data_IF_364935322627
#
_entry.id   IF_364935322627
#
_cell.length_a   1.000
_cell.length_b   1.000
_cell.length_c   1.000
_cell.angle_alpha   90.00
_cell.angle_beta   90.00
_cell.angle_gamma   90.00
#
_symmetry.space_group_name_H-M   'P 1'
#
loop_
_entity.id
_entity.type
_entity.pdbx_description
1 polymer ?
#
# COMPACT_ATOMS: atom_id res chain seq x y z
N UNK A 1 7.39 -11.75 36.01
CA UNK A 1 6.86 -12.70 35.02
C UNK A 1 5.32 -12.09 34.59
N UNK A 2 5.08 -11.54 33.52
CA UNK A 2 4.08 -11.10 32.82
C UNK A 2 3.68 -11.87 31.59
N UNK A 3 2.52 -12.82 32.47
CA UNK A 3 1.34 -13.42 31.33
C UNK A 3 1.15 -12.45 29.70
N UNK A 4 1.76 -12.60 29.53
CA UNK A 4 0.94 -12.04 27.95
C UNK A 4 0.11 -13.27 27.52
N UNK A 5 -1.47 -13.22 27.86
CA UNK A 5 -2.76 -13.98 26.87
C UNK A 5 -2.34 -13.67 25.69
N UNK A 6 -2.18 -14.52 25.06
CA UNK A 6 -2.06 -14.69 23.43
C UNK A 6 -3.45 -14.99 23.31
N UNK A 7 -4.44 -13.82 22.96
CA UNK A 7 -5.82 -13.89 22.09
C UNK A 7 -5.11 -14.34 20.51
N UNK A 8 -5.81 -15.54 20.20
CA UNK A 8 -5.38 -16.32 18.94
C UNK A 8 -6.40 -15.40 17.82
N UNK A 9 -5.82 -15.28 16.90
CA UNK A 9 -6.80 -14.09 15.33
C UNK A 9 -7.68 -14.88 15.64
N UNK A 10 -8.78 -14.25 15.68
CA UNK A 10 -10.31 -14.13 15.44
C UNK A 10 -10.12 -13.89 13.60
N UNK A 11 -10.21 -14.86 12.98
CA UNK A 11 -10.76 -14.65 11.64
C UNK A 11 -12.05 -13.57 11.60
N UNK A 12 -11.88 -12.41 11.32
CA UNK A 12 -13.30 -11.41 10.92
C UNK A 12 -14.21 -12.06 10.09
N UNK A 13 -14.92 -12.62 10.55
CA UNK A 13 -15.81 -13.22 9.47
C UNK A 13 -16.62 -12.10 9.62
N UNK A 14 -16.82 -10.97 8.64
CA UNK A 14 -17.77 -9.74 8.46
C UNK A 14 -18.88 -10.46 8.24
N UNK A 15 -19.41 -10.25 9.55
CA UNK A 15 -20.88 -10.54 9.92
C UNK A 15 -21.36 -9.22 9.39
N UNK A 16 -22.29 -9.23 8.19
CA UNK A 16 -22.77 -8.02 7.85
C UNK A 16 -24.15 -8.02 8.66
N UNK A 17 -24.26 -6.82 9.67
CA UNK A 17 -25.17 -6.19 10.18
C UNK A 17 -25.25 -5.09 9.26
N UNK A 18 -26.73 -6.19 8.54
CA UNK A 18 -27.82 -4.90 7.65
C UNK A 18 -28.08 -4.03 8.95
N UNK A 19 -28.26 -2.68 8.41
CA UNK A 19 -28.33 -1.25 8.94
C UNK A 19 -29.09 -0.75 7.71
N UNK A 20 -30.39 -0.33 6.74
CA UNK A 20 -31.33 -0.47 5.92
C UNK A 20 -30.58 0.70 4.93
N UNK A 21 -30.24 0.47 3.28
CA UNK A 21 -30.39 1.75 2.31
C UNK A 21 -28.58 1.24 1.92
N UNK A 22 -29.04 0.69 0.37
CA UNK A 22 -27.94 0.40 -0.63
C UNK A 22 -26.56 -0.66 -0.44
N UNK A 23 -26.61 -1.63 0.85
CA UNK A 23 -25.50 -2.15 1.11
C UNK A 23 -25.05 -3.66 0.35
N UNK A 24 -26.85 -4.47 0.36
CA UNK A 24 -26.34 -5.77 0.00
C UNK A 24 -25.74 -6.19 -1.36
N UNK A 25 -25.96 -4.98 -2.58
CA UNK A 25 -25.80 -5.73 -3.58
C UNK A 25 -24.28 -5.05 -3.98
N UNK A 26 -24.35 -3.78 -3.27
CA UNK A 26 -22.59 -3.07 -4.03
C UNK A 26 -21.64 -3.77 -3.84
N UNK A 27 -21.01 -3.88 -2.74
CA UNK A 27 -20.23 -5.33 -2.57
C UNK A 27 -20.06 -6.66 -4.01
N UNK A 28 -21.05 -7.49 -3.68
CA UNK A 28 -21.83 -8.68 -4.47
C UNK A 28 -20.94 -7.82 -5.96
N UNK A 29 -22.36 -6.47 -6.79
CA UNK A 29 -21.79 -6.39 -8.14
C UNK A 29 -20.04 -5.87 -8.44
N UNK A 30 -19.52 -5.41 -7.13
CA UNK A 30 -18.04 -4.88 -7.46
C UNK A 30 -17.40 -5.56 -7.46
N UNK A 31 -17.58 -6.85 -6.60
CA UNK A 31 -16.89 -8.28 -6.55
C UNK A 31 -16.48 -8.95 -8.30
N UNK A 32 -18.04 -9.07 -8.56
CA UNK A 32 -18.18 -9.77 -9.65
C UNK A 32 -17.93 -8.96 -11.14
N UNK A 33 -17.81 -7.56 -10.77
CA UNK A 33 -16.96 -6.94 -11.91
C UNK A 33 -15.82 -7.40 -11.76
N UNK A 34 -15.06 -6.95 -11.07
CA UNK A 34 -14.06 -7.57 -10.25
C UNK A 34 -13.19 -8.92 -11.23
N UNK A 35 -14.37 -9.90 -10.80
CA UNK A 35 -13.63 -11.38 -10.99
C UNK A 35 -13.77 -11.39 -12.72
N UNK A 36 -14.78 -10.71 -13.17
CA UNK A 36 -15.11 -10.74 -14.52
C UNK A 36 -14.16 -9.86 -15.20
N UNK A 37 -13.48 -8.56 -14.85
CA UNK A 37 -12.52 -7.79 -15.25
C UNK A 37 -10.96 -8.87 -15.45
N UNK A 38 -10.92 -8.93 -13.91
CA UNK A 38 -9.65 -9.68 -13.71
C UNK A 38 -9.37 -10.91 -14.54
N UNK A 39 -10.52 -11.80 -14.65
CA UNK A 39 -10.45 -13.26 -15.00
C UNK A 39 -9.82 -13.17 -16.69
N UNK A 40 -10.26 -11.62 -17.48
CA UNK A 40 -10.09 -11.37 -18.69
C UNK A 40 -8.48 -11.37 -18.80
N UNK A 41 -7.78 -10.76 -17.80
CA UNK A 41 -6.14 -10.71 -18.00
C UNK A 41 -5.77 -12.02 -17.66
N UNK A 42 -5.89 -12.60 -16.78
CA UNK A 42 -6.03 -13.97 -16.30
C UNK A 42 -6.42 -14.92 -17.87
N UNK A 43 -7.11 -14.82 -18.78
CA UNK A 43 -7.00 -15.67 -19.98
C UNK A 43 -6.09 -14.96 -20.20
N UNK A 44 -5.52 -13.57 -20.96
CA UNK A 44 -4.49 -13.69 -21.54
C UNK A 44 -3.42 -13.85 -21.30
N UNK A 45 -2.81 -13.76 -20.05
CA UNK A 45 -1.84 -14.48 -19.54
C UNK A 45 -1.38 -16.10 -19.71
N UNK A 46 -2.78 -16.87 -19.46
CA UNK A 46 -2.77 -18.11 -19.82
C UNK A 46 -2.22 -18.47 -20.96
N UNK A 47 -3.18 -17.99 -21.66
CA UNK A 47 -2.74 -17.95 -23.30
C UNK A 47 -1.31 -17.57 -24.14
N UNK A 48 -0.84 -16.76 -23.31
CA UNK A 48 0.43 -16.54 -23.95
C UNK A 48 1.82 -17.46 -23.45
N UNK A 49 1.25 -18.33 -22.85
CA UNK A 49 1.75 -19.53 -22.02
C UNK A 49 3.12 -19.19 -20.68
N UNK A 50 3.14 -17.99 -20.43
CA UNK A 50 4.11 -17.59 -19.73
C UNK A 50 3.43 -16.41 -18.91
N UNK A 51 4.14 -16.57 -17.62
CA UNK A 51 3.66 -15.15 -16.66
C UNK A 51 4.13 -13.79 -16.82
N UNK A 52 3.29 -13.30 -17.32
CA UNK A 52 2.95 -11.66 -17.63
C UNK A 52 2.59 -10.92 -16.22
N UNK A 53 3.10 -9.62 -15.71
CA UNK A 53 2.52 -9.34 -14.76
C UNK A 53 2.16 -7.84 -14.99
N UNK A 54 1.06 -7.62 -15.58
CA UNK A 54 0.09 -6.26 -16.07
C UNK A 54 0.29 -5.04 -14.90
N UNK A 55 0.74 -4.12 -14.76
CA UNK A 55 0.96 -2.68 -14.57
C UNK A 55 0.09 -1.31 -14.57
N UNK A 56 0.24 -1.35 -15.87
CA UNK A 56 0.17 0.12 -16.22
C UNK A 56 -0.71 -0.18 -18.11
N UNK A 57 -0.65 0.99 -18.19
CA UNK A 57 -1.06 1.13 -20.39
C UNK A 57 0.18 2.15 -20.51
N UNK A 58 0.81 1.82 -21.29
CA UNK A 58 1.64 2.41 -22.49
C UNK A 58 0.21 3.36 -22.72
N UNK A 59 1.67 4.55 -24.00
CA UNK A 59 0.49 5.42 -24.22
C UNK A 59 -0.48 5.13 -25.96
N UNK A 60 -0.26 3.81 -26.63
CA UNK A 60 -0.29 3.23 -27.38
C UNK A 60 -1.79 2.46 -26.70
N UNK A 61 -2.19 2.95 -25.35
CA UNK A 61 -3.24 1.69 -25.12
C UNK A 61 -3.06 0.09 -24.50
N UNK A 62 -2.03 0.10 -25.10
CA UNK A 62 -1.36 -1.95 -24.90
C UNK A 62 -1.45 -1.42 -23.42
N UNK A 63 -1.26 -2.84 -22.68
CA UNK A 63 -0.54 -3.26 -21.06
C UNK A 63 0.78 -3.31 -21.30
N UNK A 64 1.26 -2.78 -20.19
CA UNK A 64 3.21 -2.88 -19.82
C UNK A 64 2.57 -3.59 -18.71
N UNK A 65 3.41 -4.96 -19.08
CA UNK A 65 4.03 -5.78 -18.34
C UNK A 65 5.23 -5.87 -17.40
N UNK A 66 5.50 -5.57 -16.30
CA UNK A 66 6.93 -5.52 -15.72
C UNK A 66 7.15 -6.77 -15.35
N UNK A 67 9.15 -6.54 -15.09
CA UNK A 67 9.02 -7.80 -14.20
C UNK A 67 9.44 -8.78 -12.73
N UNK A 68 9.19 -9.13 -11.95
CA UNK A 68 9.40 -9.10 -10.72
C UNK A 68 10.22 -8.40 -9.86
N UNK A 69 11.16 -7.22 -10.22
CA UNK A 69 12.19 -6.67 -9.89
C UNK A 69 11.08 -5.00 -9.38
N UNK A 70 10.43 -5.03 -10.40
CA UNK A 70 9.24 -4.05 -10.36
C UNK A 70 8.71 -3.67 -9.34
N UNK A 71 8.07 -2.77 -8.32
CA UNK A 71 7.66 -2.28 -7.13
C UNK A 71 6.41 -3.10 -6.85
N UNK A 72 5.74 -2.91 -8.30
CA UNK A 72 4.13 -3.15 -8.42
C UNK A 72 4.04 -4.85 -8.53
N UNK A 73 4.80 -5.66 -8.22
CA UNK A 73 5.43 -7.06 -9.40
C UNK A 73 4.23 -8.19 -8.06
N UNK A 74 4.25 -8.16 -6.86
CA UNK A 74 3.24 -8.34 -5.90
C UNK A 74 1.81 -8.16 -6.33
N UNK A 75 1.18 -6.81 -6.99
CA UNK A 75 -0.11 -6.79 -6.69
C UNK A 75 -0.99 -7.44 -7.39
N UNK A 76 -0.58 -8.08 -9.03
CA UNK A 76 -1.62 -8.78 -9.55
C UNK A 76 -1.68 -10.01 -8.71
N UNK A 77 -0.39 -10.82 -8.23
CA UNK A 77 -1.04 -11.86 -7.74
C UNK A 77 -1.77 -11.92 -6.57
N UNK A 78 -1.66 -10.81 -5.61
CA UNK A 78 -2.49 -10.16 -4.18
C UNK A 78 -3.92 -9.96 -5.20
N UNK A 79 -3.99 -8.95 -6.15
CA UNK A 79 -5.63 -9.49 -6.06
C UNK A 79 -6.20 -10.37 -6.94
N UNK A 80 -5.64 -11.71 -7.06
CA UNK A 80 -6.41 -13.04 -7.56
C UNK A 80 -6.16 -13.68 -6.62
N UNK A 81 -5.54 -13.34 -5.25
CA UNK A 81 -5.99 -13.91 -3.82
C UNK A 81 -7.48 -13.38 -3.01
N UNK A 82 -7.31 -11.85 -2.87
CA UNK A 82 -8.56 -10.98 -3.17
C UNK A 82 -9.63 -11.90 -4.08
N UNK A 83 -9.47 -12.21 -4.84
CA UNK A 83 -10.48 -12.46 -5.51
C UNK A 83 -10.93 -14.11 -5.35
N UNK A 84 -10.02 -15.11 -4.79
CA UNK A 84 -10.04 -16.33 -4.36
C UNK A 84 -10.70 -15.93 -3.13
N UNK A 85 -10.56 -14.96 -2.31
CA UNK A 85 -10.71 -14.94 -1.13
C UNK A 85 -12.61 -14.42 -0.82
N UNK A 86 -12.93 -14.00 -2.13
CA UNK A 86 -14.48 -12.76 -1.97
C UNK A 86 -15.55 -13.56 -2.33
N UNK A 87 -14.74 -14.60 -3.62
CA UNK A 87 -15.46 -15.67 -4.75
C UNK A 87 -16.43 -16.90 -3.77
N UNK A 88 -14.85 -17.30 -3.24
CA UNK A 88 -14.55 -18.98 -2.74
C UNK A 88 -14.69 -19.79 -4.09
N UNK A 89 -14.43 -18.97 -5.15
CA UNK A 89 -13.67 -19.86 -6.42
C UNK A 89 -12.59 -20.52 -6.66
N UNK A 90 -12.20 -21.88 -6.64
CA UNK A 90 -11.59 -22.83 -6.08
C UNK A 90 -10.21 -23.19 -7.52
N UNK A 91 -11.22 -22.46 -8.31
CA UNK A 91 -10.40 -22.64 -9.76
C UNK A 91 -9.27 -21.69 -9.73
N UNK A 92 -9.50 -20.30 -9.18
CA UNK A 92 -8.52 -19.67 -8.61
C UNK A 92 -7.09 -19.66 -7.92
N UNK A 93 -7.38 -20.60 -7.11
CA UNK A 93 -6.36 -21.04 -6.24
C UNK A 93 -5.40 -21.24 -6.74
N UNK A 94 -5.24 -22.02 -7.70
CA UNK A 94 -3.71 -22.47 -8.34
C UNK A 94 -3.12 -21.39 -9.30
N UNK A 95 -4.21 -20.41 -10.02
CA UNK A 95 -3.87 -19.18 -10.48
C UNK A 95 -3.16 -18.70 -9.72
N UNK A 96 -3.63 -18.34 -8.10
CA UNK A 96 -3.17 -17.53 -7.10
C UNK A 96 -1.54 -18.12 -6.62
N UNK A 97 -1.86 -18.93 -6.98
CA UNK A 97 -0.18 -20.16 -6.16
C UNK A 97 0.72 -19.74 -7.50
N UNK A 98 0.50 -20.03 -8.54
CA UNK A 98 1.39 -20.01 -9.68
C UNK A 98 1.71 -18.51 -10.06
N UNK A 99 1.08 -17.13 -9.57
CA UNK A 99 1.74 -16.00 -9.46
C UNK A 99 2.02 -15.66 -8.91
N UNK A 100 2.37 -16.06 -7.84
CA UNK A 100 2.86 -16.12 -6.07
C UNK A 100 4.30 -16.56 -6.59
N UNK A 101 3.89 -17.98 -7.07
CA UNK A 101 5.68 -18.02 -7.38
C UNK A 101 6.34 -17.63 -8.21
N UNK A 102 6.33 -17.00 -9.22
CA UNK A 102 6.59 -16.05 -9.92
C UNK A 102 7.31 -15.07 -9.72
N UNK A 103 7.09 -14.34 -8.74
CA UNK A 103 7.24 -13.28 -7.95
C UNK A 103 8.69 -13.69 -6.64
N UNK A 104 8.52 -15.25 -6.48
CA UNK A 104 9.53 -15.25 -5.18
C UNK A 104 10.67 -15.01 -5.26
N UNK A 105 11.61 -14.50 -6.33
CA UNK A 105 12.94 -14.47 -5.99
C UNK A 105 13.04 -12.70 -5.75
N UNK A 106 11.97 -12.10 -6.04
CA UNK A 106 11.96 -10.68 -5.05
C UNK A 106 12.10 -10.48 -3.68
N UNK A 107 12.39 -11.74 -3.17
CA UNK A 107 12.91 -11.80 -1.63
C UNK A 107 14.11 -11.23 -1.47
N UNK A 108 15.06 -11.89 -2.68
CA UNK A 108 15.96 -11.91 -2.60
C UNK A 108 16.79 -10.35 -2.85
N UNK A 109 16.01 -9.48 -3.27
CA UNK A 109 16.10 -7.83 -3.64
C UNK A 109 16.35 -7.00 -2.26
N UNK A 110 18.14 -5.90 -2.60
CA UNK A 110 19.12 -5.55 -1.22
C UNK A 110 18.94 -4.22 -2.06
N UNK A 111 18.38 -4.10 -2.83
CA UNK A 111 19.32 -2.65 -3.95
C UNK A 111 17.67 -1.57 -3.76
N UNK A 112 16.35 -1.56 -3.19
CA UNK A 112 15.40 -1.04 -3.01
C UNK A 112 14.58 -1.81 -1.84
N UNK A 113 13.64 -0.81 -1.46
CA UNK A 113 12.63 -0.70 -0.44
C UNK A 113 11.14 -2.01 -0.28
N UNK A 114 11.24 -1.79 -1.65
CA UNK A 114 9.70 -2.20 -1.79
C UNK A 114 9.46 -3.73 -1.98
N UNK A 115 10.72 -4.43 -1.50
CA UNK A 115 10.10 -5.93 -1.33
C UNK A 115 9.30 -6.19 -0.53
N UNK A 116 8.45 -5.31 0.57
CA UNK A 116 7.34 -5.54 1.47
C UNK A 116 5.89 -5.68 -0.24
N UNK A 117 6.52 -4.60 -0.65
CA UNK A 117 5.08 -4.76 -1.83
C UNK A 117 5.02 -5.80 -2.60
N UNK A 118 6.26 -6.30 -3.10
CA UNK A 118 6.46 -7.27 -4.11
C UNK A 118 6.04 -8.48 -3.68
N UNK A 119 6.33 -8.77 -1.83
CA UNK A 119 6.43 -10.19 -1.41
C UNK A 119 5.05 -10.54 -0.32
N UNK A 120 4.85 -9.49 0.29
CA UNK A 120 3.84 -9.34 1.02
C UNK A 120 2.22 -9.36 0.75
N UNK A 121 2.07 -8.37 -0.18
CA UNK A 121 0.64 -8.28 -0.92
C UNK A 121 0.74 -9.52 -1.86
N UNK A 122 1.88 -10.93 -2.09
CA UNK A 122 1.26 -11.89 -2.50
C UNK A 122 1.86 -13.06 -1.73
N UNK A 123 2.84 -12.87 -1.17
CA UNK A 123 3.28 -14.34 -0.55
C UNK A 123 2.40 -14.02 1.33
N UNK A 124 2.06 -13.53 1.64
CA UNK A 124 1.51 -12.73 2.80
C UNK A 124 -0.26 -12.99 2.83
N UNK A 125 -0.85 -12.72 1.60
CA UNK A 125 -2.00 -13.08 1.22
C UNK A 125 -2.23 -15.01 1.31
N UNK A 126 -0.85 -15.49 1.04
CA UNK A 126 -1.03 -16.94 0.09
C UNK A 126 -0.33 -17.58 1.60
N UNK A 127 0.05 -16.83 2.51
CA UNK A 127 0.34 -17.51 4.34
C UNK A 127 -0.86 -17.40 4.61
N UNK A 128 -1.66 -16.57 4.41
CA UNK A 128 -3.08 -16.01 5.74
C UNK A 128 -4.04 -17.29 5.05
N UNK A 129 -4.35 -17.45 3.73
CA UNK A 129 -5.47 -18.09 3.15
C UNK A 129 -4.79 -19.17 3.28
N UNK A 130 -3.81 -20.51 3.17
CA UNK A 130 -3.59 -21.36 2.94
C UNK A 130 -2.84 -22.21 3.92
N UNK A 131 -2.14 -21.00 4.84
CA UNK A 131 -1.21 -21.94 5.55
C UNK A 131 -0.07 -22.26 5.15
N UNK A 132 0.45 -22.30 4.00
CA UNK A 132 1.69 -22.75 3.77
C UNK A 132 3.10 -22.78 4.28
N UNK A 133 3.80 -23.44 4.72
CA UNK A 133 5.32 -22.59 5.65
C UNK A 133 5.72 -22.84 4.63
N UNK A 134 6.42 -22.86 3.17
CA UNK A 134 7.19 -21.93 2.06
C UNK A 134 7.02 -20.60 2.49
N UNK A 135 5.69 -20.18 2.02
CA UNK A 135 5.41 -18.73 2.33
C UNK A 135 5.73 -18.08 3.52
N UNK A 136 6.27 -19.12 4.72
CA UNK A 136 6.67 -18.04 5.56
C UNK A 136 8.21 -17.52 5.48
N UNK A 137 8.49 -18.62 5.15
CA UNK A 137 10.09 -18.80 4.36
C UNK A 137 10.56 -17.60 4.28
N UNK A 138 9.73 -17.72 2.74
CA UNK A 138 9.91 -16.73 1.47
C UNK A 138 9.32 -14.99 2.43
N UNK A 139 9.00 -14.55 3.20
CA UNK A 139 8.46 -13.67 4.10
C UNK A 139 9.60 -13.49 4.98
N UNK A 140 9.93 -14.61 5.71
CA UNK A 140 11.14 -14.11 6.39
C UNK A 140 12.75 -13.52 5.71
N UNK A 141 13.00 -14.41 5.13
CA UNK A 141 13.59 -13.97 4.11
C UNK A 141 13.86 -12.39 3.19
N UNK A 142 12.98 -12.26 3.09
CA UNK A 142 12.34 -10.82 2.32
C UNK A 142 12.79 -10.03 3.30
N UNK A 143 12.32 -10.02 4.70
CA UNK A 143 12.17 -9.01 5.80
C UNK A 143 13.83 -9.12 5.77
N UNK A 144 14.31 -9.94 6.02
CA UNK A 144 16.06 -10.00 5.71
C UNK A 144 16.87 -9.40 4.72
N UNK A 145 16.41 -9.88 3.95
CA UNK A 145 16.59 -8.55 2.48
C UNK A 145 16.58 -6.60 2.95
N UNK A 146 15.29 -6.63 3.16
CA UNK A 146 14.51 -5.57 3.00
C UNK A 146 15.47 -5.22 4.60
N UNK A 147 15.81 -5.66 5.76
CA UNK A 147 16.54 -5.33 6.77
C UNK A 147 18.20 -5.17 6.56
N UNK A 148 18.39 -5.02 5.06
CA UNK A 148 19.91 -4.89 5.27
C UNK A 148 19.83 -3.67 4.30
N UNK A 149 18.76 -3.05 4.47
CA UNK A 149 18.70 -1.35 3.80
C UNK A 149 18.49 -0.32 5.87
N UNK A 150 18.51 -0.95 6.49
CA UNK A 150 18.68 0.00 7.57
C UNK A 150 19.30 0.53 7.72
N UNK A 151 19.58 1.60 8.20
CA UNK A 151 21.16 2.67 8.57
C UNK A 151 20.48 3.35 10.03
N UNK A 152 21.35 2.21 10.71
CA UNK A 152 21.39 2.70 12.01
C UNK A 152 21.35 3.95 12.99
N UNK A 153 22.51 5.21 11.90
CA UNK A 153 23.16 6.01 12.32
C UNK A 153 21.62 7.35 12.28
N UNK A 154 20.67 6.74 11.27
CA UNK A 154 19.96 7.76 10.84
C UNK A 154 18.17 7.13 11.45
N UNK A 155 18.57 5.99 12.09
CA UNK A 155 17.35 5.02 12.28
C UNK A 155 16.23 4.65 11.35
N UNK A 156 16.61 4.92 9.94
CA UNK A 156 15.63 4.28 8.82
C UNK A 156 16.19 3.06 8.17
N UNK A 157 15.29 3.17 7.42
CA UNK A 157 15.26 1.82 5.98
C UNK A 157 15.55 2.85 4.97
N UNK A 158 16.48 2.90 3.72
CA UNK A 158 16.81 3.69 2.78
C UNK A 158 15.93 2.90 1.62
N UNK A 159 15.62 4.02 0.95
CA UNK A 159 14.61 3.60 -0.15
C UNK A 159 15.47 3.40 -1.40
N UNK A 160 16.18 3.96 -1.96
CA UNK A 160 17.04 3.41 -3.20
C UNK A 160 18.64 3.77 -3.04
N UNK A 161 19.36 3.14 -3.57
CA UNK A 161 20.61 3.17 -4.02
C UNK A 161 20.99 4.25 -4.71
N UNK A 162 21.97 5.51 -4.19
CA UNK A 162 21.94 6.49 -5.08
C UNK A 162 23.20 6.74 -6.05
N UNK A 163 23.56 6.11 -5.88
CA UNK A 163 25.04 5.74 -7.29
C UNK A 163 24.58 5.38 -8.26
N UNK A 164 23.07 4.81 -8.79
CA UNK A 164 22.92 4.65 -10.21
C UNK A 164 21.18 5.63 -10.57
N UNK A 165 21.12 5.64 -12.11
CA UNK A 165 20.02 6.30 -12.59
C UNK A 165 20.16 7.38 -12.13
N UNK A 166 19.12 8.19 -12.26
CA UNK A 166 18.00 9.42 -12.09
C UNK A 166 18.13 9.81 -10.29
N UNK A 167 18.52 9.03 -9.99
CA UNK A 167 18.67 9.55 -7.87
C UNK A 167 20.37 9.48 -8.02
N UNK A 168 21.19 9.23 -8.82
CA UNK A 168 22.53 9.71 -8.91
C UNK A 168 22.96 11.15 -8.95
N UNK A 169 21.65 12.06 -9.61
CA UNK A 169 21.70 12.92 -9.58
C UNK A 169 21.07 14.31 -9.05
N UNK A 170 20.69 13.00 -7.99
CA UNK A 170 19.69 14.14 -6.85
C UNK A 170 20.49 14.86 -5.68
N UNK A 171 21.87 14.21 -5.67
CA UNK A 171 23.21 14.64 -4.89
C UNK A 171 22.52 14.40 -3.13
N UNK A 172 21.71 12.92 -3.15
CA UNK A 172 21.05 12.08 -1.76
C UNK A 172 22.56 12.24 -1.20
N UNK A 173 22.47 11.47 -0.29
CA UNK A 173 23.14 10.30 0.42
C UNK A 173 22.52 8.90 1.03
N UNK A 174 20.99 9.45 1.60
CA UNK A 174 20.17 8.33 1.82
C UNK A 174 18.87 8.47 2.07
N UNK A 175 18.15 8.70 0.84
CA UNK A 175 16.68 9.04 0.52
C UNK A 175 15.54 7.92 1.46
N UNK A 176 14.51 8.28 1.80
CA UNK A 176 13.26 7.78 2.57
C UNK A 176 12.29 8.55 2.10
N UNK A 177 11.75 7.86 1.15
CA UNK A 177 10.41 7.93 0.72
C UNK A 177 9.13 7.56 1.68
N UNK A 178 7.73 8.22 2.06
CA UNK A 178 6.80 8.09 2.64
C UNK A 178 6.28 6.42 2.20
N UNK A 179 6.49 6.01 1.06
CA UNK A 179 6.28 4.84 0.31
C UNK A 179 7.16 3.61 1.58
N UNK A 180 7.76 4.09 1.84
CA UNK A 180 8.45 2.74 2.72
C UNK A 180 7.82 2.34 4.31
N UNK A 181 6.67 3.10 4.38
CA UNK A 181 5.67 3.13 5.68
C UNK A 181 5.00 2.05 4.98
N UNK A 182 5.04 1.58 3.80
CA UNK A 182 3.81 0.12 3.46
C UNK A 182 4.87 -1.60 3.65
N UNK A 183 6.06 -0.99 3.24
CA UNK A 183 6.70 -2.03 3.47
C UNK A 183 7.09 -2.90 5.11
N UNK A 184 6.90 -1.82 6.02
CA UNK A 184 7.16 -2.20 7.44
C UNK A 184 5.74 -3.42 7.86
N UNK A 185 4.72 -3.62 7.21
CA UNK A 185 3.94 -4.87 7.22
C UNK A 185 4.91 -6.16 7.10
N UNK A 186 5.76 -6.51 6.31
CA UNK A 186 6.71 -7.77 6.03
C UNK A 186 7.34 -7.57 7.11
N UNK A 187 8.33 -6.72 8.04
CA UNK A 187 8.64 -6.99 9.13
C UNK A 187 7.81 -7.00 10.70
N UNK A 188 7.01 -6.58 10.34
CA UNK A 188 6.08 -7.00 11.86
C UNK A 188 5.87 -8.46 11.45
N UNK A 189 5.28 -9.06 10.02
CA UNK A 189 4.95 -10.17 9.72
C UNK A 189 5.74 -11.41 10.01
N UNK A 190 7.59 -10.90 9.54
CA UNK A 190 8.46 -11.74 9.81
C UNK A 190 8.86 -11.26 11.34
N UNK A 191 8.30 -10.84 12.27
CA UNK A 191 8.83 -10.70 13.48
C UNK A 191 7.96 -11.90 14.26
N UNK A 192 6.42 -11.97 13.51
CA UNK A 192 5.42 -12.83 14.32
C UNK A 192 5.72 -14.06 14.04
N UNK A 193 5.97 -14.36 12.61
CA UNK A 193 6.28 -15.71 12.35
C UNK A 193 7.69 -16.46 12.51
N UNK A 194 8.95 -15.42 12.65
CA UNK A 194 10.19 -16.32 13.27
C UNK A 194 10.36 -16.11 14.49
N UNK A 195 9.61 -14.76 15.69
CA UNK A 195 10.02 -14.54 16.38
C UNK A 195 11.20 -13.65 16.94
N UNK A 196 11.71 -13.39 15.75
CA UNK A 196 13.06 -12.71 15.74
C UNK A 196 12.54 -11.25 15.98
N UNK A 197 13.15 -10.47 17.12
CA UNK A 197 12.60 -8.92 17.61
C UNK A 197 13.25 -8.28 16.49
N UNK A 198 14.54 -8.61 15.71
CA UNK A 198 14.80 -7.50 15.07
C UNK A 198 14.68 -6.16 14.25
N UNK A 199 13.36 -7.23 13.12
CA UNK A 199 12.50 -6.77 12.53
C UNK A 199 11.69 -5.94 12.95
N UNK A 200 10.70 -6.66 14.11
CA UNK A 200 10.07 -5.16 15.03
C UNK A 200 10.75 -3.97 15.30
N UNK A 201 12.39 -3.90 16.29
CA UNK A 201 13.08 -2.78 16.34
C UNK A 201 13.55 -1.95 15.27
N UNK A 202 13.83 -2.41 13.87
CA UNK A 202 13.79 -2.20 12.45
C UNK A 202 12.43 -0.96 12.35
N UNK A 203 11.44 -1.68 12.30
CA UNK A 203 10.24 -1.19 11.72
C UNK A 203 9.96 0.08 12.72
N UNK A 204 9.85 0.22 14.20
CA UNK A 204 9.52 0.70 15.23
C UNK A 204 10.98 1.84 15.10
N UNK A 205 11.69 1.60 15.14
CA UNK A 205 12.95 2.66 14.79
C UNK A 205 12.72 3.76 13.37
N UNK A 206 12.22 2.87 12.32
CA UNK A 206 11.75 3.70 11.09
C UNK A 206 10.38 4.70 11.26
N UNK A 207 9.57 3.87 11.63
CA UNK A 207 8.50 4.76 11.47
C UNK A 207 8.08 6.07 12.65
N UNK A 208 8.82 5.67 14.14
CA UNK A 208 9.25 6.89 14.85
C UNK A 208 10.63 8.02 14.51
N UNK A 209 10.84 8.19 13.45
CA UNK A 209 11.93 8.55 13.04
C UNK A 209 10.94 9.14 11.35
N UNK A 210 10.29 8.53 10.80
CA UNK A 210 9.59 9.25 9.77
C UNK A 210 8.46 10.56 10.62
N UNK A 211 7.56 10.03 11.52
CA UNK A 211 6.49 10.69 12.45
C UNK A 211 7.83 11.88 12.63
N UNK A 212 8.84 11.88 13.09
CA UNK A 212 9.37 13.05 13.30
C UNK A 212 9.76 13.70 12.28
N UNK A 213 10.16 13.54 11.46
CA UNK A 213 11.02 14.60 10.23
C UNK A 213 10.55 14.54 8.76
N UNK A 214 9.43 13.50 8.54
CA UNK A 214 8.69 13.52 7.40
C UNK A 214 7.32 14.19 7.35
N UNK A 215 6.76 14.27 8.54
CA UNK A 215 5.55 15.00 8.75
C UNK A 215 5.65 16.42 8.95
N UNK A 216 4.93 16.96 8.57
CA UNK A 216 4.28 18.97 8.83
C UNK A 216 3.31 18.80 10.01
N UNK A 217 3.66 19.78 10.57
CA UNK A 217 2.70 20.12 11.90
C UNK A 217 1.15 19.98 11.29
N UNK A 218 0.54 20.38 10.24
CA UNK A 218 -0.14 20.59 9.88
C UNK A 218 -0.90 18.72 9.56
N UNK A 219 -0.50 17.61 9.69
CA UNK A 219 -0.65 16.51 9.31
C UNK A 219 -0.20 15.94 8.12
N UNK A 220 0.01 16.87 7.00
CA UNK A 220 0.98 16.08 5.91
C UNK A 220 2.18 15.97 5.79
N UNK A 221 2.81 15.37 4.89
CA UNK A 221 3.73 14.53 4.95
C UNK A 221 4.79 14.63 3.52
N UNK A 222 6.15 14.95 3.89
CA UNK A 222 7.05 15.38 3.05
C UNK A 222 7.10 13.82 2.01
N UNK A 223 7.43 13.52 0.30
CA UNK A 223 7.25 12.92 -0.32
C UNK A 223 8.80 12.26 0.18
N UNK A 224 10.27 12.94 0.34
CA UNK A 224 11.00 12.39 0.22
C UNK A 224 12.05 13.14 1.46
N UNK A 225 12.52 12.32 2.60
CA UNK A 225 13.65 13.35 3.39
C UNK A 225 14.79 12.48 3.09
N UNK A 226 15.66 13.21 2.62
CA UNK A 226 17.09 12.94 2.85
C UNK A 226 18.01 12.96 4.04
N UNK A 227 18.94 12.05 4.45
CA UNK A 227 19.71 11.57 5.46
C UNK A 227 21.30 12.22 5.47
N UNK A 228 22.06 12.34 6.26
CA UNK A 228 23.35 12.71 6.29
C UNK A 228 23.65 11.14 7.02
N UNK A 229 24.34 10.23 6.19
CA UNK A 229 25.57 8.75 6.52
C UNK A 229 26.16 9.06 7.67
N UNK A 230 26.81 10.26 8.06
CA UNK A 230 27.22 10.24 8.83
C UNK A 230 27.11 10.63 10.50
N UNK A 231 26.07 11.68 10.49
CA UNK A 231 25.61 11.61 11.90
C UNK A 231 23.53 11.67 11.83
N UNK A 232 23.41 11.13 10.91
CA UNK A 232 21.51 10.76 11.10
C UNK A 232 20.75 11.91 10.69
N UNK A 233 21.46 13.63 10.62
CA UNK A 233 20.66 14.65 10.36
C UNK A 233 20.01 14.69 9.40
N UNK A 234 18.89 15.36 9.24
CA UNK A 234 18.10 15.81 8.10
C UNK A 234 19.07 16.42 7.13
N UNK A 235 19.06 16.50 5.83
CA UNK A 235 20.10 16.98 4.78
C UNK A 235 18.79 17.70 4.27
N UNK A 236 17.79 17.06 3.75
CA UNK A 236 17.20 18.12 2.55
C UNK A 236 15.61 17.31 2.77
N UNK A 237 14.79 17.93 2.44
CA UNK A 237 13.19 17.50 2.25
C UNK A 237 12.61 17.41 1.31
N UNK A 238 12.51 16.61 -0.08
CA UNK A 238 12.11 16.93 -1.28
C UNK A 238 11.24 16.51 -1.24
N UNK A 239 10.65 16.29 -3.35
CA UNK A 239 9.67 15.46 -4.20
C UNK A 239 10.09 14.78 -5.28
N UNK A 240 10.14 13.45 -5.43
CA UNK A 240 10.45 12.27 -6.70
C UNK A 240 9.17 12.63 -7.79
N UNK A 241 7.89 12.43 -7.02
CA UNK A 241 6.95 12.22 -7.75
C UNK A 241 5.92 13.32 -7.25
N UNK A 242 5.65 14.11 -6.75
CA UNK A 242 4.75 15.15 -6.02
C UNK A 242 5.41 16.76 -6.75
N UNK A 243 4.29 17.69 -7.07
CA UNK A 243 4.29 18.82 -7.83
C UNK A 243 5.31 19.40 -6.93
N UNK A 244 5.63 19.79 -5.99
CA UNK A 244 6.54 20.50 -5.31
C UNK A 244 7.31 20.23 -3.82
N UNK A 245 8.11 20.52 -3.90
CA UNK A 245 8.91 20.25 -2.19
C UNK A 245 7.98 20.52 -1.23
N UNK A 246 7.74 21.08 -1.34
CA UNK A 246 6.50 21.74 -0.40
C UNK A 246 4.89 21.28 -0.66
N UNK A 247 5.02 21.08 -1.81
CA UNK A 247 3.28 19.87 -1.96
C UNK A 247 2.85 18.92 -1.12
N UNK A 248 1.72 18.60 -1.36
CA UNK A 248 1.61 17.53 -0.80
C UNK A 248 0.84 16.39 -1.66
N UNK A 249 1.67 15.20 -1.93
CA UNK A 249 1.56 14.26 -3.10
C UNK A 249 0.87 13.37 -2.56
N UNK A 250 -0.50 12.86 -2.82
CA UNK A 250 -1.57 12.29 -2.62
C UNK A 250 -1.73 10.76 -2.28
N UNK A 251 -0.88 10.08 -3.62
CA UNK A 251 -0.46 9.05 -2.95
C UNK A 251 0.86 8.86 -1.66
N UNK A 252 1.40 9.43 -1.91
CA UNK A 252 2.25 9.83 -0.44
C UNK A 252 1.80 9.97 0.67
N UNK A 253 0.41 10.68 1.26
CA UNK A 253 0.15 11.12 2.26
C UNK A 253 -1.26 9.42 2.49
N UNK A 254 -1.76 9.11 0.95
CA UNK A 254 -2.48 7.72 1.79
C UNK A 254 -1.03 6.81 2.10
N UNK A 255 -0.27 6.56 1.63
CA UNK A 255 0.87 5.40 1.71
C UNK A 255 1.43 6.13 3.73
N UNK A 256 1.32 6.79 3.92
CA UNK A 256 1.10 7.56 5.46
C UNK A 256 0.42 7.47 6.51
N UNK A 257 -0.74 7.31 5.86
CA UNK A 257 -1.95 7.28 6.77
C UNK A 257 -2.29 5.85 6.70
N UNK A 258 -1.95 5.00 5.77
CA UNK A 258 -2.25 3.36 5.67
C UNK A 258 -1.19 2.90 6.83
N UNK A 259 -0.02 3.40 6.42
CA UNK A 259 1.65 2.54 7.68
C UNK A 259 1.55 3.05 8.78
N UNK A 260 0.89 4.20 9.23
CA UNK A 260 0.57 4.39 10.84
C UNK A 260 -0.83 3.66 11.26
N UNK A 261 -1.33 3.68 10.74
CA UNK A 261 -2.38 2.79 11.16
C UNK A 261 -1.98 0.84 10.80
N UNK A 262 -1.39 1.02 10.15
CA UNK A 262 -0.67 -0.46 10.41
C UNK A 262 0.13 -0.32 11.72
N UNK A 263 0.81 0.60 11.99
CA UNK A 263 1.79 0.29 12.58
C UNK A 263 1.24 0.52 14.14
N UNK A 264 -0.18 1.49 14.31
CA UNK A 264 -0.96 1.45 15.51
C UNK A 264 -1.74 -0.33 15.27
N UNK A 265 -1.94 -1.08 14.43
CA UNK A 265 -2.75 -2.70 14.86
C UNK A 265 -1.42 -3.08 14.93
N UNK A 266 -0.06 -3.19 14.49
CA UNK A 266 0.60 -4.14 15.16
C UNK A 266 1.41 -3.55 16.64
N UNK A 267 1.53 -2.88 16.89
CA UNK A 267 2.28 -2.38 18.10
C UNK A 267 1.05 -2.26 19.26
N UNK A 268 0.34 -1.45 18.89
CA UNK A 268 -0.78 -0.61 20.09
C UNK A 268 -0.26 0.54 20.67
N UNK A 269 0.56 1.28 19.93
CA UNK A 269 1.10 2.67 20.33
C UNK A 269 -0.06 3.38 20.05
N UNK A 270 -0.65 4.16 20.17
CA UNK A 270 -2.00 5.30 19.96
C UNK A 270 -1.04 6.49 19.46
N UNK A 271 0.29 6.55 19.48
CA UNK A 271 0.96 7.64 19.04
C UNK A 271 0.52 7.36 17.32
N UNK A 272 0.81 6.30 16.69
CA UNK A 272 0.63 5.97 15.21
C UNK A 272 -0.81 6.46 15.05
N UNK A 273 -1.51 6.01 15.77
CA UNK A 273 -3.49 6.50 15.28
C UNK A 273 -3.38 7.77 15.37
N UNK A 274 -2.84 8.38 16.70
CA UNK A 274 -2.92 10.29 16.26
C UNK A 274 -2.61 10.79 15.34
N UNK A 275 -1.35 10.49 14.76
CA UNK A 275 -0.52 10.81 13.87
C UNK A 275 -1.11 10.50 12.49
N UNK A 276 -2.16 9.45 12.54
CA UNK A 276 -2.56 8.92 11.17
C UNK A 276 -4.35 9.57 10.92
N UNK A 277 -4.36 10.25 12.30
CA UNK A 277 -5.62 10.81 12.76
C UNK A 277 -5.49 12.13 11.91
N UNK A 278 -4.44 13.35 12.33
CA UNK A 278 -3.52 14.29 11.73
C UNK A 278 -3.58 14.13 10.48
N UNK A 279 -2.97 12.94 10.05
CA UNK A 279 -2.81 13.18 8.03
C UNK A 279 -4.40 12.88 7.78
N UNK A 280 -5.41 11.61 8.56
CA UNK A 280 -6.80 11.82 7.47
C UNK A 280 -7.16 13.54 7.87
N UNK A 281 -7.36 14.33 8.88
CA UNK A 281 -7.50 15.86 8.93
C UNK A 281 -7.17 16.51 7.99
N UNK A 282 -6.17 16.39 8.08
CA UNK A 282 -5.28 16.99 6.61
C UNK A 282 -6.18 17.01 5.44
N UNK A 283 -5.93 15.52 5.07
CA UNK A 283 -6.50 16.03 3.83
C UNK A 283 -8.02 15.63 3.54
N UNK A 284 -8.97 15.54 4.67
CA UNK A 284 -10.39 15.97 4.57
C UNK A 284 -10.71 17.31 4.82
N UNK A 285 -9.68 18.38 5.20
CA UNK A 285 -10.00 19.76 5.61
C UNK A 285 -9.11 20.72 4.76
N UNK A 286 -8.72 19.91 3.58
CA UNK A 286 -7.59 20.67 2.98
C UNK A 286 -8.70 21.50 1.69
N UNK A 287 -8.49 22.92 1.49
CA UNK A 287 -9.37 23.72 0.82
C UNK A 287 -9.68 23.24 -0.89
N UNK A 288 -8.41 22.15 -1.45
CA UNK A 288 -8.42 21.45 -2.34
C UNK A 288 -9.71 19.63 -2.70
N UNK A 289 -9.92 19.89 -1.38
CA UNK A 289 -10.49 18.53 -1.33
C UNK A 289 -11.70 18.22 -2.10
N UNK A 290 -12.03 17.21 -2.97
CA UNK A 290 -13.18 16.95 -3.70
C UNK A 290 -13.94 16.30 -3.62
N UNK A 291 -15.63 16.70 -3.89
CA UNK A 291 -16.84 16.39 -3.28
C UNK A 291 -16.46 15.06 -3.04
N UNK A 292 -16.34 14.08 -4.32
CA UNK A 292 -16.17 12.26 -4.93
C UNK A 292 -15.16 11.76 -3.86
N UNK A 293 -14.38 12.60 -3.06
CA UNK A 293 -13.53 11.99 -1.65
C UNK A 293 -12.18 11.23 -3.07
N UNK A 294 -12.40 10.98 -4.50
CA UNK A 294 -11.25 10.95 -4.85
C UNK A 294 -10.08 12.07 -5.44
N UNK A 295 -8.92 12.13 -4.74
CA UNK A 295 -8.32 13.02 -4.30
C UNK A 295 -7.34 13.25 -6.30
N UNK A 296 -6.83 15.17 -6.06
CA UNK A 296 -6.20 15.11 -7.15
C UNK A 296 -4.60 14.62 -6.55
N UNK A 297 -4.16 14.31 -7.89
CA UNK A 297 -2.34 13.74 -7.95
C UNK A 297 -1.46 14.15 -6.76
N UNK A 298 -1.75 15.55 -6.34
CA UNK A 298 -0.53 16.25 -5.50
C UNK A 298 -2.25 17.26 -5.18
N UNK A 299 -1.97 17.73 -3.67
CA UNK A 299 -2.93 18.46 -3.36
C UNK A 299 -2.93 19.86 -3.55
N UNK A 300 -1.95 20.36 -3.93
CA UNK A 300 -1.19 21.80 -4.62
C UNK A 300 -1.24 21.50 -6.20
N UNK A 301 -1.89 20.56 -7.02
CA UNK A 301 -1.59 20.39 -8.09
C UNK A 301 -2.08 21.71 -8.59
N UNK A 302 -1.41 22.43 -10.10
CA UNK A 302 -1.69 23.95 -10.23
C UNK A 302 -2.49 23.82 -11.26
N UNK A 303 -3.20 22.86 -11.42
CA UNK A 303 -4.47 23.22 -12.28
C UNK A 303 -5.84 22.85 -11.92
N UNK A 304 -5.92 22.67 -10.12
CA UNK A 304 -7.38 22.34 -9.82
C UNK A 304 -7.93 23.23 -10.19
N UNK A 305 -9.65 22.95 -10.29
CA UNK A 305 -10.22 21.48 -10.32
C UNK A 305 -9.57 21.34 -11.71
N UNK A 306 -9.23 21.50 -12.82
CA UNK A 306 -9.03 20.60 -13.85
C UNK A 306 -7.67 19.69 -13.97
N UNK A 307 -7.16 19.26 -13.01
CA UNK A 307 -6.05 18.41 -13.15
C UNK A 307 -6.62 17.19 -12.78
N UNK A 308 -5.17 16.19 -12.80
CA UNK A 308 -5.49 14.90 -12.94
C UNK A 308 -6.02 14.31 -10.97
N UNK A 309 -6.93 13.16 -11.17
CA UNK A 309 -7.42 12.50 -9.69
C UNK A 309 -6.55 11.44 -9.66
N UNK A 310 -6.19 11.02 -8.41
CA UNK A 310 -5.10 9.55 -8.54
C UNK A 310 -6.42 8.53 -7.48
N UNK A 311 -7.19 7.55 -8.43
CA UNK A 311 -7.77 7.01 -7.59
C UNK A 311 -7.41 5.90 -6.78
N UNK A 312 -6.12 5.41 -7.02
CA UNK A 312 -4.97 4.69 -5.97
C UNK A 312 -4.98 5.82 -4.61
N UNK A 313 -4.85 6.33 -4.80
CA UNK A 313 -4.66 7.18 -2.94
C UNK A 313 -5.67 6.86 -2.51
N UNK A 314 -6.69 7.28 -3.51
CA UNK A 314 -8.50 7.09 -2.37
C UNK A 314 -8.38 5.90 -2.04
N UNK A 315 -8.28 4.59 -3.12
CA UNK A 315 -8.31 3.59 -2.42
C UNK A 315 -7.66 2.85 -1.45
N UNK A 316 -6.88 3.64 -1.28
CA UNK A 316 -5.78 2.97 -0.45
C UNK A 316 -6.06 4.12 1.09
N UNK A 317 -6.35 5.36 1.08
CA UNK A 317 -7.05 5.81 2.03
C UNK A 317 -8.08 4.95 2.62
N UNK A 318 -9.50 4.82 1.47
CA UNK A 318 -10.27 4.34 2.52
C UNK A 318 -9.87 2.69 3.01
N UNK A 319 -9.02 2.03 2.50
CA UNK A 319 -9.12 0.85 3.33
C UNK A 319 -7.82 1.34 4.86
N UNK A 320 -7.51 2.07 4.94
CA UNK A 320 -7.06 2.42 6.01
C UNK A 320 -7.99 2.99 6.75
N UNK A 321 -9.22 3.80 6.61
CA UNK A 321 -10.28 4.34 7.06
C UNK A 321 -11.32 3.33 7.59
N UNK A 322 -11.52 2.52 6.63
CA UNK A 322 -12.19 1.21 7.19
C UNK A 322 -11.80 0.47 8.22
N UNK A 323 -10.10 0.06 8.74
CA UNK A 323 -9.54 -0.11 9.39
C UNK A 323 -9.64 0.77 11.10
N UNK A 324 -9.28 2.01 10.91
CA UNK A 324 -9.81 3.34 11.78
C UNK A 324 -10.78 3.11 12.46
N UNK A 325 -11.96 2.97 11.30
CA UNK A 325 -13.45 2.92 12.12
C UNK A 325 -13.50 1.68 12.66
N UNK A 326 -12.55 0.35 12.83
CA UNK A 326 -13.27 -0.50 13.96
C UNK A 326 -12.27 -0.06 15.56
N UNK A 327 -11.42 0.61 14.86
CA UNK A 327 -10.74 0.98 16.47
C UNK A 327 -11.06 2.14 17.56
N UNK A 328 -10.75 2.44 18.60
CA UNK A 328 -11.18 3.11 19.85
C UNK A 328 -10.72 4.32 19.19
N UNK A 329 -11.76 5.58 18.60
CA UNK A 329 -11.14 6.53 18.02
C UNK A 329 -12.70 7.51 17.92
N UNK A 330 -12.63 8.93 18.65
CA UNK A 330 -14.00 9.76 18.50
C UNK A 330 -14.40 9.12 17.28
N UNK A 331 -16.07 9.33 17.01
CA UNK A 331 -16.61 9.09 15.78
C UNK A 331 -16.44 8.15 14.73
N UNK A 332 -15.88 7.09 15.19
CA UNK A 332 -15.96 5.70 14.33
C UNK A 332 -16.45 5.76 12.61
N UNK A 333 -17.76 6.32 13.10
CA UNK A 333 -18.84 6.11 11.72
C UNK A 333 -18.32 7.48 10.92
N UNK A 334 -17.72 8.10 11.37
CA UNK A 334 -17.40 9.39 10.36
C UNK A 334 -16.15 8.68 9.17
N UNK A 335 -15.07 8.18 9.92
CA UNK A 335 -14.22 7.38 9.32
C UNK A 335 -14.60 6.28 8.07
N UNK A 336 -15.63 5.85 8.64
CA UNK A 336 -16.45 4.76 7.79
C UNK A 336 -17.35 5.37 6.41
N UNK A 337 -18.05 6.48 7.10
CA UNK A 337 -19.05 7.22 5.95
C UNK A 337 -17.92 7.71 4.73
N UNK A 338 -16.76 8.10 5.19
CA UNK A 338 -15.65 8.79 4.42
C UNK A 338 -15.23 7.47 3.30
N UNK A 339 -14.83 6.32 4.07
CA UNK A 339 -14.43 5.29 3.27
C UNK A 339 -15.76 4.65 1.76
N UNK A 340 -16.52 4.83 2.76
CA UNK A 340 -17.98 4.58 1.90
C UNK A 340 -18.06 5.27 0.64
N UNK A 341 -17.92 6.65 0.58
CA UNK A 341 -18.45 7.62 -0.22
C UNK A 341 -16.83 7.36 -1.11
N UNK A 342 -16.22 7.14 -0.74
CA UNK A 342 -14.78 7.04 -1.81
C UNK A 342 -15.10 5.82 -2.46
N UNK A 343 -15.46 4.33 -2.32
CA UNK A 343 -15.70 3.34 -2.55
C UNK A 343 -17.20 3.70 -3.52
N UNK A 344 -18.59 4.25 -2.85
CA UNK A 344 -19.40 4.75 -4.26
C UNK A 344 -18.31 5.44 -5.03
N UNK A 345 -17.30 6.30 -5.36
CA UNK A 345 -17.39 6.99 -6.18
C UNK A 345 -16.56 6.42 -7.02
N UNK A 346 -15.49 5.43 -6.66
CA UNK A 346 -14.59 4.74 -7.75
C UNK A 346 -15.03 3.47 -8.23
N UNK A 347 -16.66 2.72 -7.57
CA UNK A 347 -17.27 1.95 -8.22
C UNK A 347 -18.40 2.95 -9.32
N UNK A 348 -18.46 3.89 -9.38
CA UNK A 348 -18.95 4.90 -10.77
C UNK A 348 -18.10 4.89 -11.81
N UNK A 349 -19.42 5.39 -13.21
CA UNK A 349 -18.70 4.90 -14.32
C UNK A 349 -17.15 6.22 -14.74
N UNK A 350 -17.31 7.37 -13.49
CA UNK A 350 -15.87 8.07 -13.79
C UNK A 350 -14.88 6.93 -13.69
N UNK A 351 -14.97 6.37 -12.52
CA UNK A 351 -13.50 5.97 -12.18
C UNK A 351 -13.32 4.71 -12.50
N UNK A 352 -14.17 3.47 -12.52
CA UNK A 352 -14.65 2.40 -12.82
C UNK A 352 -14.51 1.92 -14.18
N UNK A 353 -13.99 1.07 -14.79
CA UNK A 353 -14.07 0.72 -16.01
C UNK A 353 -15.27 0.01 -16.66
N UNK A 354 -15.44 0.25 -17.68
CA UNK A 354 -16.06 -0.39 -18.56
C UNK A 354 -15.45 -1.89 -18.99
N UNK A 355 -16.53 -2.87 -18.56
CA UNK A 355 -15.94 -4.37 -18.63
C UNK A 355 -15.13 -5.13 -20.05
N UNK A 356 -13.89 -5.20 -20.05
CA UNK A 356 -13.05 -5.84 -20.81
C UNK A 356 -12.25 -4.20 -21.55
N UNK A 357 -12.81 -3.12 -20.80
CA UNK A 357 -11.76 -2.05 -21.38
C UNK A 357 -10.28 -1.48 -20.80
N UNK A 358 -9.80 -0.58 -20.61
CA UNK A 358 -8.44 -0.24 -19.52
C UNK A 358 -7.63 -1.20 -19.35
N UNK A 359 -7.37 -2.12 -20.75
CA UNK A 359 -5.94 -2.70 -20.15
C UNK A 359 -6.92 -4.35 -19.28
N UNK A 360 -8.15 -4.03 -19.11
CA UNK A 360 -8.28 -5.17 -17.68
C UNK A 360 -8.29 -4.48 -16.14
N UNK A 361 -7.99 -3.42 -16.28
CA UNK A 361 -7.91 -2.95 -14.82
C UNK A 361 -9.17 -2.58 -14.41
N UNK A 362 -8.81 -2.31 -13.23
CA UNK A 362 -10.83 -1.96 -12.69
C UNK A 362 -10.77 -0.92 -12.42
N UNK A 363 -9.70 0.07 -12.29
CA UNK A 363 -10.01 1.50 -12.09
C UNK A 363 -9.33 2.31 -13.14
N UNK A 364 -9.68 3.14 -13.63
CA UNK A 364 -9.24 5.02 -14.24
C UNK A 364 -8.34 5.35 -13.07
N UNK A 365 -8.13 6.52 -13.88
CA UNK A 365 -7.31 7.55 -13.02
C UNK A 365 -6.29 7.26 -12.41
N UNK A 366 -5.29 6.08 -12.60
CA UNK A 366 -4.35 6.16 -11.57
C UNK A 366 -3.46 6.93 -11.97
N UNK A 367 -2.62 8.32 -10.96
CA UNK A 367 -1.43 8.12 -11.86
C UNK A 367 0.08 7.63 -11.04
N UNK A 368 0.73 7.84 -12.37
CA UNK A 368 2.42 7.30 -12.31
C UNK A 368 3.29 8.23 -11.30
N UNK A 369 3.63 9.51 -11.91
CA UNK A 369 4.33 9.99 -11.11
C UNK A 369 4.15 11.68 -11.53
#
# INVERSE_FOLDING_TARGET
>A
MVKVKYLMGMALSVALISCGGTGDGFVEENVEFARKQIGKEIELIEASGKFMNPTTLNPDGSVYYCNLADWRSGFFPGSVWYLYELTGDKSLLPLAQKYTEAVKDAKNIKWNHDVGFMIYCSFGNGLRLTGDPEYKEVIVEAARSLSTRFRPVAGIIQSWDVDRGWISERGWECPVIIDNMMNLELLFAATRLSGDSTFYKVAVSHVDRTMKEQYRPDGSCYHVVDYSMKDGSVRNRHTAQGYAHESAWSRGQAWGIYGLTLCYRETGDRKYLDQALKAVRFMFNHKNTPEDLVFYWDMDAPNIPNDYRDASAAACIASALYEISTVDVPEPQTYKAYADRIMESLASPTYRAELGTNGNFLLMHCVGS
#
